data_IF_199854520351
#
_entry.id   IF_199854520351
#
_cell.length_a   1.000
_cell.length_b   1.000
_cell.length_c   1.000
_cell.angle_alpha   90.00
_cell.angle_beta   90.00
_cell.angle_gamma   90.00
#
_symmetry.space_group_name_H-M   'P 1'
#
loop_
_entity.id
_entity.type
_entity.pdbx_description
1 polymer ?
#
# COMPACT_ATOMS: atom_id res chain seq x y z
N UNK A 1 -0.63 -1.83 -22.77
CA UNK A 1 -1.07 -1.27 -22.00
C UNK A 1 -2.04 0.00 -22.01
N UNK A 2 -3.34 -0.39 -22.47
CA UNK A 2 -3.97 1.58 -22.98
C UNK A 2 -4.24 2.34 -22.00
N UNK A 3 -2.79 3.46 -21.98
CA UNK A 3 -2.59 4.54 -20.81
C UNK A 3 -3.91 5.15 -20.97
N UNK A 4 -3.94 5.61 -22.21
CA UNK A 4 -5.40 7.06 -22.08
C UNK A 4 -6.69 5.88 -21.59
N UNK A 5 -7.07 4.73 -21.92
CA UNK A 5 -8.27 4.37 -21.18
C UNK A 5 -8.04 3.69 -19.54
N UNK A 6 -7.00 3.24 -19.72
CA UNK A 6 -6.36 3.62 -17.73
C UNK A 6 -6.74 4.69 -17.02
N UNK A 7 -6.25 5.53 -17.91
CA UNK A 7 -6.82 7.24 -17.12
C UNK A 7 -7.95 7.32 -17.10
N UNK A 8 -8.90 7.46 -18.21
CA UNK A 8 -10.19 8.15 -18.48
C UNK A 8 -10.84 6.70 -17.45
N UNK A 9 -10.71 5.41 -17.20
CA UNK A 9 -11.55 4.77 -15.64
C UNK A 9 -10.90 5.36 -15.10
N UNK A 10 -9.66 5.67 -14.48
CA UNK A 10 -9.41 6.17 -13.22
C UNK A 10 -10.43 7.56 -12.68
N UNK A 11 -10.46 8.42 -13.91
CA UNK A 11 -11.22 9.58 -13.32
C UNK A 11 -12.30 9.24 -13.20
N UNK A 12 -13.31 8.50 -13.96
CA UNK A 12 -14.39 8.17 -13.64
C UNK A 12 -14.75 7.13 -12.11
N UNK A 13 -13.94 6.47 -11.71
CA UNK A 13 -13.90 6.29 -10.44
C UNK A 13 -13.98 6.92 -9.62
N UNK A 14 -13.08 7.98 -10.01
CA UNK A 14 -12.81 9.41 -8.74
C UNK A 14 -14.15 10.11 -8.90
N UNK A 15 -14.63 10.45 -10.22
CA UNK A 15 -15.88 10.96 -9.99
C UNK A 15 -17.22 10.29 -9.37
N UNK A 16 -17.02 9.33 -9.47
CA UNK A 16 -18.11 8.35 -8.63
C UNK A 16 -18.19 8.76 -7.31
N UNK A 17 -16.56 8.43 -6.97
CA UNK A 17 -16.50 8.70 -5.40
C UNK A 17 -16.92 10.17 -4.92
N UNK A 18 -16.34 11.45 -6.24
CA UNK A 18 -16.79 12.29 -5.06
C UNK A 18 -18.66 12.76 -5.24
N UNK A 19 -19.12 12.39 -6.16
CA UNK A 19 -20.41 11.88 -6.66
C UNK A 19 -20.89 10.89 -5.10
N UNK A 20 -20.73 10.47 -4.73
CA UNK A 20 -21.20 9.78 -3.59
C UNK A 20 -21.32 10.71 -2.17
N UNK A 21 -20.25 12.07 -2.39
CA UNK A 21 -19.78 12.22 -1.11
C UNK A 21 -20.30 13.77 -1.32
N UNK A 22 -21.48 14.18 -2.12
CA UNK A 22 -22.18 15.56 -2.61
C UNK A 22 -22.76 16.19 -1.28
N UNK A 23 -23.29 15.59 -0.68
CA UNK A 23 -23.92 15.79 0.73
C UNK A 23 -22.85 15.72 1.68
N UNK A 24 -21.24 15.28 1.84
CA UNK A 24 -20.44 14.94 2.94
C UNK A 24 -19.77 16.36 3.21
N UNK A 25 -19.51 16.77 4.34
CA UNK A 25 -18.38 17.66 4.49
C UNK A 25 -17.13 17.48 4.24
N UNK A 26 -16.19 17.27 3.46
CA UNK A 26 -15.17 16.26 2.97
C UNK A 26 -13.63 17.14 2.12
N UNK A 27 -12.56 16.88 2.69
CA UNK A 27 -11.40 17.47 1.96
C UNK A 27 -10.33 16.61 1.22
N UNK A 28 -10.71 15.18 1.94
CA UNK A 28 -10.12 14.04 1.14
C UNK A 28 -10.76 12.60 1.64
N UNK A 29 -10.69 12.14 0.53
CA UNK A 29 -11.90 10.53 0.59
C UNK A 29 -10.51 9.51 -0.18
N UNK A 30 -10.94 8.47 0.83
CA UNK A 30 -10.41 7.31 0.59
C UNK A 30 -10.82 6.40 -0.15
N UNK A 31 -11.32 5.75 -1.50
CA UNK A 31 -11.80 4.76 -1.95
C UNK A 31 -11.23 3.21 -1.58
N UNK A 32 -11.26 2.64 -1.29
CA UNK A 32 -10.96 0.50 -1.25
C UNK A 32 -11.74 -0.13 -2.30
N UNK A 33 -10.86 -0.78 -3.19
CA UNK A 33 -11.83 -1.54 -3.99
C UNK A 33 -10.70 -2.59 -4.16
N UNK A 34 -11.80 -3.96 -3.98
CA UNK A 34 -11.15 -4.96 -4.01
C UNK A 34 -12.07 -6.17 -5.14
N UNK A 35 -11.10 -6.38 -6.00
CA UNK A 35 -11.56 -7.53 -7.25
C UNK A 35 -10.82 -8.64 -7.37
N UNK A 36 -11.20 -9.92 -7.01
CA UNK A 36 -10.82 -11.52 -6.93
C UNK A 36 -11.89 -12.60 -7.09
N UNK A 37 -11.32 -12.82 -8.44
CA UNK A 37 -12.52 -13.96 -8.95
C UNK A 37 -14.03 -13.11 -8.71
N UNK A 38 -14.81 -13.81 -8.29
CA UNK A 38 -16.66 -13.51 -8.04
C UNK A 38 -16.56 -12.35 -6.71
N UNK A 39 -15.55 -12.23 -5.70
CA UNK A 39 -15.66 -11.75 -4.75
C UNK A 39 -15.20 -10.37 -5.21
N UNK A 40 -16.15 -9.42 -4.60
CA UNK A 40 -16.01 -7.98 -4.66
C UNK A 40 -16.11 -6.97 -3.38
N UNK A 41 -15.22 -6.49 -3.50
CA UNK A 41 -15.88 -5.12 -1.89
C UNK A 41 -15.31 -3.87 -2.03
N UNK A 42 -16.15 -2.92 -1.43
CA UNK A 42 -15.78 -1.41 -1.78
C UNK A 42 -16.49 -0.94 -0.62
N UNK A 43 -15.52 0.45 -0.29
CA UNK A 43 -15.77 1.06 0.68
C UNK A 43 -15.50 2.59 0.81
N UNK A 44 -15.86 3.98 1.13
CA UNK A 44 -15.28 4.88 0.92
C UNK A 44 -14.86 5.52 2.29
N UNK A 45 -14.07 5.55 2.69
CA UNK A 45 -13.59 6.63 4.00
C UNK A 45 -13.38 8.55 3.88
N UNK A 46 -13.77 9.15 4.82
CA UNK A 46 -13.40 10.62 4.41
C UNK A 46 -12.69 11.50 5.00
N UNK A 47 -12.43 12.26 5.48
CA UNK A 47 -11.64 13.47 6.37
C UNK A 47 -12.42 15.01 6.11
N UNK A 48 -12.99 15.13 6.74
CA UNK A 48 -12.93 16.67 6.47
C UNK A 48 -11.85 17.57 6.55
N UNK A 49 -12.23 18.88 6.56
CA UNK A 49 -11.23 20.35 6.55
C UNK A 49 -9.72 20.26 8.09
N UNK A 50 -11.29 19.81 9.27
CA UNK A 50 -10.56 19.49 10.37
C UNK A 50 -9.51 18.49 10.38
N UNK A 51 -9.83 17.19 9.81
CA UNK A 51 -9.05 15.88 9.99
C UNK A 51 -9.94 15.25 10.59
N UNK A 52 -11.18 15.36 10.79
CA UNK A 52 -12.35 14.78 11.26
C UNK A 52 -12.63 13.08 10.17
N UNK A 53 -12.44 12.07 10.67
CA UNK A 53 -12.91 10.80 10.07
C UNK A 53 -14.36 10.53 9.92
N UNK A 54 -14.63 10.36 8.70
CA UNK A 54 -16.58 10.17 8.19
C UNK A 54 -16.47 8.46 7.87
N UNK A 55 -16.98 7.68 8.24
CA UNK A 55 -16.97 6.19 8.22
C UNK A 55 -18.41 6.17 7.86
N UNK A 56 -18.93 4.76 7.28
CA UNK A 56 -20.63 4.27 6.51
C UNK A 56 -20.66 5.16 5.58
N UNK A 57 -20.17 5.38 5.09
CA UNK A 57 -20.02 6.55 3.84
C UNK A 57 -20.91 5.72 2.51
N UNK A 58 -21.63 6.23 1.62
CA UNK A 58 -22.41 5.52 0.57
C UNK A 58 -21.28 5.01 -0.16
N UNK A 59 -21.19 3.75 -0.59
CA UNK A 59 -20.67 3.21 -1.19
C UNK A 59 -21.20 3.26 -2.70
N UNK A 60 -19.90 3.97 -3.34
CA UNK A 60 -20.34 4.35 -5.18
C UNK A 60 -20.19 3.13 -5.71
N UNK A 61 -21.13 3.07 -6.85
CA UNK A 61 -21.17 1.85 -8.08
C UNK A 61 -19.49 2.04 -8.75
N UNK A 62 -18.76 1.63 -8.36
CA UNK A 62 -17.42 1.67 -9.61
C UNK A 62 -17.16 -0.10 -9.70
N UNK A 63 -17.61 -0.73 -9.50
CA UNK A 63 -17.26 -2.01 -9.08
C UNK A 63 -16.96 -2.99 -10.76
N UNK A 64 -18.07 -2.33 -11.88
CA UNK A 64 -17.71 -2.73 -13.80
C UNK A 64 -16.70 -1.35 -13.47
N UNK A 65 -16.74 -0.82 -13.23
CA UNK A 65 -15.70 0.70 -13.54
C UNK A 65 -14.34 -0.12 -13.63
N UNK A 66 -14.08 -0.96 -12.09
CA UNK A 66 -12.79 -1.41 -11.61
C UNK A 66 -12.87 -2.91 -12.19
N UNK A 67 -13.76 -3.40 -12.85
CA UNK A 67 -13.44 -4.74 -13.48
C UNK A 67 -13.20 -4.32 -15.15
N UNK A 68 -13.06 -3.42 -15.67
CA UNK A 68 -12.90 -2.61 -17.16
C UNK A 68 -11.60 -1.97 -16.91
N UNK A 69 -11.17 -1.68 -15.21
CA UNK A 69 -9.72 -1.13 -15.69
C UNK A 69 -8.71 -2.15 -15.19
N UNK A 70 -9.16 -3.10 -14.67
CA UNK A 70 -8.31 -4.60 -14.81
C UNK A 70 -7.71 -5.27 -15.89
N UNK A 71 -8.78 -5.03 -16.62
CA UNK A 71 -8.63 -5.58 -17.88
C UNK A 71 -7.66 -4.39 -18.89
N UNK A 72 -8.06 -3.07 -18.70
CA UNK A 72 -7.02 -2.33 -19.38
C UNK A 72 -5.96 -2.55 -18.54
N UNK A 73 -5.74 -2.92 -17.18
CA UNK A 73 -4.38 -2.72 -17.05
C UNK A 73 -3.66 -4.31 -17.05
N UNK A 74 -4.48 -5.46 -17.49
CA UNK A 74 -3.64 -6.60 -17.44
C UNK A 74 -2.79 -6.69 -18.40
N UNK A 75 -1.58 -7.30 -17.94
CA UNK A 75 -0.08 -7.45 -18.52
C UNK A 75 0.04 -9.05 -18.53
N UNK A 76 -0.29 -9.67 -19.98
CA UNK A 76 -0.13 -11.13 -20.12
C UNK A 76 1.23 -11.95 -19.47
N UNK A 77 1.95 -11.56 -18.76
CA UNK A 77 2.99 -11.98 -18.37
C UNK A 77 3.09 -11.79 -16.65
N UNK A 78 2.31 -10.53 -16.27
CA UNK A 78 2.06 -9.92 -14.67
C UNK A 78 0.48 -10.29 -14.09
N UNK A 79 -0.42 -10.29 -14.93
CA UNK A 79 -1.78 -10.53 -15.16
C UNK A 79 -2.15 -8.88 -14.11
N UNK A 80 -2.71 -8.85 -14.07
CA UNK A 80 -3.50 -7.40 -13.07
C UNK A 80 -3.67 -7.75 -11.40
N UNK A 81 -3.94 -6.78 -11.12
CA UNK A 81 -4.26 -6.38 -9.95
C UNK A 81 -5.36 -6.87 -9.12
N UNK A 82 -5.16 -7.20 -7.69
CA UNK A 82 -6.28 -7.68 -6.85
C UNK A 82 -6.94 -6.82 -5.99
N UNK A 83 -6.53 -5.75 -5.53
CA UNK A 83 -7.01 -4.26 -5.23
C UNK A 83 -6.40 -2.96 -5.50
N UNK A 84 -7.77 -1.62 -4.93
CA UNK A 84 -6.68 -0.54 -5.39
C UNK A 84 -7.56 0.27 -3.89
N UNK A 85 -6.38 1.32 -3.89
CA UNK A 85 -6.48 2.40 -3.34
C UNK A 85 -6.50 3.65 -3.97
N UNK A 86 -7.52 4.54 -3.90
CA UNK A 86 -7.87 5.80 -4.31
C UNK A 86 -8.18 6.83 -3.76
N UNK A 87 -7.06 8.02 -3.46
CA UNK A 87 -7.02 8.85 -2.85
C UNK A 87 -7.55 10.34 -3.66
N UNK A 88 -8.55 10.70 -3.45
CA UNK A 88 -8.92 11.67 -3.69
C UNK A 88 -9.29 12.98 -3.13
N UNK A 89 -8.78 14.08 -3.32
CA UNK A 89 -9.05 15.90 -2.81
C UNK A 89 -10.68 16.09 -3.22
N UNK A 90 -10.71 17.48 -2.76
CA UNK A 90 -11.96 17.87 -2.38
C UNK A 90 -11.83 18.78 -3.99
N UNK A 91 -10.53 18.78 -4.50
CA UNK A 91 -10.46 19.76 -5.51
C UNK A 91 -10.17 19.20 -6.70
N UNK A 92 -10.81 17.27 -6.93
CA UNK A 92 -10.73 16.54 -7.51
C UNK A 92 -9.52 16.23 -8.38
N UNK A 93 -8.40 16.39 -7.34
CA UNK A 93 -6.88 15.81 -7.91
C UNK A 93 -6.62 14.39 -6.74
N UNK A 94 -6.63 13.57 -7.63
CA UNK A 94 -6.52 12.13 -7.09
C UNK A 94 -4.97 11.46 -7.17
N UNK A 95 -4.79 10.00 -6.65
CA UNK A 95 -4.07 8.99 -6.80
C UNK A 95 -4.40 7.96 -6.55
N UNK A 96 -4.28 6.98 -7.30
CA UNK A 96 -4.42 5.26 -7.36
C UNK A 96 -3.19 4.74 -6.79
N UNK A 97 -3.45 3.64 -6.13
CA UNK A 97 -2.40 3.10 -6.08
C UNK A 97 -3.05 1.49 -5.92
N UNK A 98 -2.21 0.36 -6.59
CA UNK A 98 -2.80 -1.19 -6.77
C UNK A 98 -1.88 -2.54 -6.24
N UNK A 99 -2.60 -3.17 -5.77
CA UNK A 99 -1.43 -4.31 -5.25
C UNK A 99 -2.32 -5.19 -6.13
N UNK A 100 -1.14 -6.15 -6.52
CA UNK A 100 -0.64 -7.21 -7.27
C UNK A 100 -0.45 -7.91 -6.78
N UNK A 101 0.56 -8.06 -5.32
CA UNK A 101 1.25 -8.87 -5.04
C UNK A 101 1.02 -9.50 -3.61
N UNK A 102 -0.37 -9.05 -3.05
CA UNK A 102 -0.25 -9.36 -1.57
C UNK A 102 -1.69 -10.16 -1.87
N UNK A 103 -1.74 -11.15 -0.61
CA UNK A 103 -2.83 -11.75 -0.29
C UNK A 103 -3.37 -10.65 0.37
N UNK A 104 -5.12 -10.52 0.10
CA UNK A 104 -5.55 -9.18 0.60
C UNK A 104 -6.71 -10.04 1.80
N UNK A 105 -6.92 -9.25 3.21
CA UNK A 105 -6.94 -9.98 4.16
C UNK A 105 -6.36 -11.26 5.01
N UNK A 106 -5.26 -11.34 4.34
CA UNK A 106 -4.27 -12.77 4.69
C UNK A 106 -3.41 -12.55 5.22
N UNK A 107 -2.57 -11.50 4.64
CA UNK A 107 -1.07 -10.69 5.77
C UNK A 107 -1.67 -9.81 7.24
N UNK A 108 -1.28 -10.05 7.87
CA UNK A 108 -1.75 -9.57 9.06
C UNK A 108 -0.61 -8.07 9.26
N UNK A 109 -0.01 -7.81 8.09
CA UNK A 109 -0.03 -6.59 7.80
C UNK A 109 -0.77 -5.65 6.85
N UNK A 110 -1.50 -6.61 6.07
CA UNK A 110 -2.26 -5.62 5.02
C UNK A 110 -3.63 -5.27 6.00
N UNK A 111 -4.07 -3.78 4.98
CA UNK A 111 -4.85 -3.17 5.84
C UNK A 111 -6.38 -3.15 5.62
N UNK A 112 -6.18 -4.10 5.57
CA UNK A 112 -7.56 -5.43 5.04
C UNK A 112 -7.37 -6.46 6.27
N UNK A 113 -7.65 -7.00 7.52
CA UNK A 113 -7.90 -7.62 7.79
C UNK A 113 -9.34 -7.49 8.48
N UNK A 114 -10.04 -8.87 8.24
CA UNK A 114 -11.08 -9.06 7.86
C UNK A 114 -12.18 -9.04 9.01
N UNK A 115 -12.98 -8.33 9.40
CA UNK A 115 -13.72 -7.91 10.33
C UNK A 115 -14.73 -8.14 10.64
N UNK A 116 -15.20 -9.07 11.17
CA UNK A 116 -16.22 -10.21 11.95
C UNK A 116 -16.54 -11.04 10.48
N UNK A 117 -18.06 -11.08 9.80
CA UNK A 117 -18.61 -11.89 8.84
C UNK A 117 -18.04 -11.80 7.87
N UNK A 118 -17.11 -11.14 7.44
CA UNK A 118 -16.76 -10.60 5.88
C UNK A 118 -16.36 -11.39 5.15
N UNK A 119 -16.66 -11.57 3.51
CA UNK A 119 -16.02 -12.49 2.77
C UNK A 119 -15.19 -12.31 2.17
N UNK A 120 -14.27 -12.53 2.54
CA UNK A 120 -12.76 -13.08 2.32
C UNK A 120 -12.75 -13.63 1.05
N UNK A 121 -11.52 -13.34 -0.30
CA UNK A 121 -11.58 -14.06 -1.70
C UNK A 121 -10.72 -15.41 -0.43
N UNK A 122 -11.04 -16.68 -0.82
CA UNK A 122 -10.34 -18.21 -1.02
C UNK A 122 -9.58 -18.14 -1.75
N UNK A 123 -8.87 -19.24 -1.40
CA UNK A 123 -7.60 -19.83 -2.71
C UNK A 123 -8.42 -20.49 -3.79
N UNK A 124 -9.44 -20.47 -3.76
CA UNK A 124 -10.62 -20.93 -5.34
C UNK A 124 -10.89 -19.19 -6.24
N UNK A 125 -11.23 -18.20 -5.67
CA UNK A 125 -11.03 -17.49 -6.02
C UNK A 125 -10.01 -16.96 -6.20
N UNK A 126 -8.80 -17.05 -5.55
CA UNK A 126 -7.55 -16.36 -6.18
C UNK A 126 -6.93 -17.38 -7.49
N UNK A 127 -7.32 -18.61 -7.30
CA UNK A 127 -7.37 -19.48 -8.71
C UNK A 127 -8.11 -18.96 -9.99
N UNK A 128 -9.27 -18.84 -9.68
CA UNK A 128 -9.99 -18.46 -10.26
C UNK A 128 -9.87 -16.77 -11.23
N UNK A 129 -9.14 -15.94 -10.55
CA UNK A 129 -8.59 -14.52 -10.49
C UNK A 129 -7.91 -15.05 -11.75
N UNK A 130 -6.40 -16.24 -11.51
CA UNK A 130 -4.93 -16.46 -12.18
C UNK A 130 -5.58 -16.80 -13.63
N UNK A 131 -6.45 -17.96 -13.62
CA UNK A 131 -6.98 -18.06 -14.70
C UNK A 131 -7.48 -16.83 -15.83
N UNK A 132 -8.11 -16.13 -15.17
CA UNK A 132 -9.08 -14.88 -16.12
C UNK A 132 -7.75 -14.10 -16.03
N UNK A 133 -6.41 -14.01 -15.58
CA UNK A 133 -5.63 -12.82 -15.65
C UNK A 133 -4.29 -14.15 -15.08
N UNK A 134 -3.59 -14.45 -16.59
CA UNK A 134 -2.57 -15.20 -16.10
C UNK A 134 -1.47 -14.62 -15.80
N UNK A 135 -0.46 -15.09 -14.99
CA UNK A 135 0.95 -15.01 -14.39
C UNK A 135 2.07 -15.78 -14.71
N UNK A 136 2.95 -15.65 -15.33
CA UNK A 136 4.07 -15.90 -15.53
C UNK A 136 5.19 -16.66 -14.15
N UNK A 137 5.23 -17.66 -13.99
CA UNK A 137 6.21 -18.18 -12.41
C UNK A 137 6.97 -16.89 -11.84
N UNK A 138 7.46 -16.53 -12.56
CA UNK A 138 8.60 -15.52 -12.23
C UNK A 138 7.86 -14.33 -11.61
N UNK A 139 6.56 -13.84 -12.21
CA UNK A 139 5.32 -12.70 -11.66
C UNK A 139 4.41 -13.22 -10.48
N UNK A 140 4.65 -14.52 -10.04
CA UNK A 140 3.51 -14.87 -9.28
C UNK A 140 4.26 -15.38 -7.66
N UNK A 141 3.91 -14.58 -7.20
CA UNK A 141 3.90 -14.30 -5.23
C UNK A 141 4.22 -15.66 -5.05
N UNK A 142 4.65 -16.38 -4.01
CA UNK A 142 4.90 -17.69 -3.42
C UNK A 142 3.48 -18.43 -2.94
N UNK A 143 2.14 -17.08 -2.21
CA UNK A 143 1.40 -17.93 -1.52
C UNK A 143 0.18 -17.91 -2.29
N UNK A 144 0.45 -17.36 -3.80
CA UNK A 144 -1.05 -17.32 -4.85
C UNK A 144 -0.66 -18.92 -5.79
N UNK A 145 -1.91 -19.58 -5.20
CA UNK A 145 -1.95 -21.13 -5.66
C UNK A 145 -1.31 -20.99 -7.17
N UNK A 146 -0.68 -22.03 -7.86
CA UNK A 146 -0.43 -22.00 -9.22
C UNK A 146 -1.15 -23.49 -9.80
N UNK A 147 -1.50 -23.26 -10.88
CA UNK A 147 -1.80 -24.53 -11.65
C UNK A 147 -0.30 -25.72 -11.99
N UNK A 148 -1.23 -26.99 -11.33
CA UNK A 148 -0.17 -28.02 -11.68
C UNK A 148 -0.19 -28.67 -12.32
N UNK A 149 -0.33 -27.75 -13.42
CA UNK A 149 -0.17 -28.93 -15.26
C UNK A 149 1.18 -27.76 -15.95
N UNK A 150 1.93 -27.18 -15.37
CA UNK A 150 2.56 -26.63 -16.72
C UNK A 150 4.27 -27.26 -16.11
N UNK A 151 4.11 -27.80 -15.17
CA UNK A 151 5.59 -28.40 -14.48
C UNK A 151 6.38 -29.36 -15.64
N UNK A 152 6.05 -29.52 -16.78
CA UNK A 152 6.46 -30.48 -18.05
C UNK A 152 6.61 -30.00 -19.24
N UNK A 153 7.43 -29.14 -19.10
CA UNK A 153 8.31 -28.99 -20.99
C UNK A 153 8.96 -27.64 -20.53
N UNK A 154 9.97 -27.52 -21.07
CA UNK A 154 11.00 -26.42 -21.61
C UNK A 154 12.64 -26.15 -20.56
N UNK A 155 12.98 -27.58 -19.73
CA UNK A 155 14.12 -27.55 -19.69
C UNK A 155 14.89 -27.44 -21.13
N UNK A 156 15.24 -26.83 -21.69
CA UNK A 156 16.37 -26.34 -22.20
C UNK A 156 16.67 -25.03 -23.00
N UNK A 157 17.95 -24.65 -22.28
CA UNK A 157 18.47 -23.54 -23.27
C UNK A 157 17.70 -21.98 -23.19
N UNK A 158 18.14 -21.22 -21.89
CA UNK A 158 17.51 -19.54 -22.14
C UNK A 158 19.16 -19.15 -21.40
N UNK A 159 19.98 -18.39 -22.16
CA UNK A 159 21.42 -17.90 -21.57
C UNK A 159 20.82 -16.73 -20.78
N UNK A 160 21.55 -16.47 -19.73
CA UNK A 160 20.90 -15.30 -18.85
C UNK A 160 21.83 -14.09 -19.38
N UNK A 161 20.40 -13.00 -19.05
CA UNK A 161 20.74 -11.96 -19.21
C UNK A 161 20.36 -11.32 -17.65
N UNK A 162 20.84 -10.12 -16.67
CA UNK A 162 20.38 -10.24 -15.61
C UNK A 162 19.16 -9.20 -15.56
N UNK A 163 17.97 -10.10 -14.99
CA UNK A 163 16.73 -9.10 -14.67
C UNK A 163 17.60 -8.02 -13.40
N UNK A 164 17.46 -6.93 -13.08
CA UNK A 164 17.51 -6.07 -12.12
C UNK A 164 16.37 -6.01 -11.61
N UNK A 165 16.54 -7.18 -10.14
CA UNK A 165 14.98 -7.09 -9.45
C UNK A 165 15.46 -5.80 -8.29
N UNK A 166 14.56 -4.49 -7.91
CA UNK A 166 15.15 -4.04 -7.16
C UNK A 166 15.62 -4.38 -5.80
N UNK A 167 16.24 -3.84 -5.31
CA UNK A 167 17.16 -4.65 -3.72
C UNK A 167 15.64 -4.57 -2.68
N UNK A 168 15.74 -5.57 -2.41
CA UNK A 168 14.48 -5.69 -1.39
C UNK A 168 15.32 -4.41 -0.14
N UNK A 169 14.18 -3.92 0.52
CA UNK A 169 14.59 -3.26 2.06
C UNK A 169 14.45 -4.31 3.05
N UNK A 170 15.98 -3.98 3.32
CA UNK A 170 16.12 -4.97 4.80
C UNK A 170 16.77 -3.78 6.00
N UNK A 171 16.15 -4.46 6.99
CA UNK A 171 16.12 -3.83 8.54
C UNK A 171 17.92 -3.41 8.39
N UNK A 172 18.34 -2.23 9.16
CA UNK A 172 19.53 -2.28 10.21
C UNK A 172 19.67 -3.08 11.06
N UNK A 173 20.62 -3.91 11.18
CA UNK A 173 20.97 -4.35 11.85
C UNK A 173 20.81 -4.30 13.65
N UNK A 174 20.64 -2.89 14.03
CA UNK A 174 19.89 -2.46 15.21
C UNK A 174 18.47 -2.71 15.36
N UNK A 175 17.67 -3.16 14.36
CA UNK A 175 16.39 -3.44 13.90
C UNK A 175 15.42 -5.05 13.67
N UNK A 176 17.12 -5.96 13.76
CA UNK A 176 16.76 -7.43 13.15
C UNK A 176 15.51 -7.79 14.10
N UNK A 177 16.07 -7.50 15.15
CA UNK A 177 14.59 -8.31 15.92
C UNK A 177 13.12 -8.14 15.90
N UNK A 178 12.91 -6.64 14.68
CA UNK A 178 11.34 -6.80 13.78
C UNK A 178 11.18 -8.18 12.71
N UNK A 179 12.47 -8.73 12.57
CA UNK A 179 12.14 -9.30 11.47
C UNK A 179 11.26 -10.41 11.83
N UNK A 180 10.40 -10.76 10.54
CA UNK A 180 8.89 -11.28 10.64
C UNK A 180 8.01 -10.91 11.79
N UNK A 181 8.38 -10.13 11.97
CA UNK A 181 7.28 -9.42 13.41
C UNK A 181 6.53 -8.90 12.71
N UNK A 182 4.78 -9.01 13.12
CA UNK A 182 3.46 -8.44 12.91
C UNK A 182 3.87 -6.92 12.12
N UNK A 183 3.41 -6.55 11.45
CA UNK A 183 3.02 -5.55 10.16
C UNK A 183 4.46 -5.11 9.47
N UNK A 184 5.80 -5.19 10.22
CA UNK A 184 7.16 -4.95 10.04
C UNK A 184 7.65 -5.23 8.49
N UNK A 185 7.35 -6.73 8.15
CA UNK A 185 7.94 -6.89 7.09
C UNK A 185 6.83 -6.50 5.63
N UNK A 186 5.56 -5.84 6.12
CA UNK A 186 4.74 -4.63 4.83
C UNK A 186 5.22 -3.44 5.18
N UNK A 187 6.14 -2.74 6.06
CA UNK A 187 6.59 -1.56 6.39
C UNK A 187 8.23 -1.75 5.06
N UNK A 188 8.66 -2.80 5.31
CA UNK A 188 10.33 -3.25 4.55
C UNK A 188 8.99 -3.33 3.21
N UNK A 189 8.65 -4.05 2.42
CA UNK A 189 8.01 -4.02 1.16
C UNK A 189 7.59 -2.67 0.91
N UNK A 190 6.59 -1.88 1.54
CA UNK A 190 6.05 -0.78 1.06
C UNK A 190 7.37 0.51 0.84
N UNK A 191 8.46 0.54 1.88
CA UNK A 191 9.61 1.37 1.43
C UNK A 191 10.31 0.69 0.21
N UNK A 192 11.09 -0.60 0.19
CA UNK A 192 11.27 -0.91 -1.13
C UNK A 192 10.28 -0.81 -2.12
N UNK A 193 9.14 -0.91 -2.77
CA UNK A 193 8.00 -0.13 -3.44
C UNK A 193 8.23 1.10 -3.99
N UNK A 194 8.21 2.45 -2.65
CA UNK A 194 7.99 3.54 -3.00
C UNK A 194 9.35 4.09 -3.46
N UNK A 195 10.24 3.26 -3.25
CA UNK A 195 11.47 3.87 -3.29
C UNK A 195 11.82 3.72 -4.74
N UNK A 196 11.31 2.37 -5.43
CA UNK A 196 11.22 1.92 -6.43
C UNK A 196 10.31 2.20 -7.73
N UNK A 197 9.14 3.38 -7.32
CA UNK A 197 8.94 4.11 -7.87
C UNK A 197 8.93 5.67 -7.91
N UNK A 198 10.01 5.86 -7.31
CA UNK A 198 10.80 7.21 -7.76
C UNK A 198 11.93 7.55 -7.20
N UNK A 199 12.61 6.96 -8.58
CA UNK A 199 14.07 6.83 -8.90
C UNK A 199 15.06 7.92 -8.16
N UNK A 200 16.16 7.46 -7.33
CA UNK A 200 17.64 8.85 -6.99
C UNK A 200 17.99 9.36 -8.31
N UNK A 201 18.48 10.37 -8.50
CA UNK A 201 19.32 10.66 -9.44
C UNK A 201 20.91 10.75 -8.51
N UNK A 202 21.72 9.96 -8.96
CA UNK A 202 23.56 9.77 -8.31
C UNK A 202 24.05 11.03 -7.97
N UNK A 203 24.06 12.06 -8.68
CA UNK A 203 24.53 13.14 -8.63
C UNK A 203 23.87 14.18 -7.81
N UNK A 204 25.07 14.23 -6.45
CA UNK A 204 24.34 15.68 -5.42
C UNK A 204 24.86 16.96 -6.05
N UNK A 205 24.99 17.15 -7.29
CA UNK A 205 24.96 18.35 -7.74
C UNK A 205 24.43 18.73 -9.32
N UNK A 206 23.23 17.94 -9.46
CA UNK A 206 22.29 17.88 -10.65
C UNK A 206 21.70 19.46 -11.26
N UNK A 207 22.40 20.05 -11.56
CA UNK A 207 21.26 21.08 -12.07
C UNK A 207 20.35 20.56 -13.21
N UNK A 208 19.13 21.14 -13.06
CA UNK A 208 18.30 20.48 -14.28
C UNK A 208 18.57 21.01 -15.82
N UNK A 209 18.67 19.76 -16.35
CA UNK A 209 18.87 19.62 -17.94
C UNK A 209 17.55 19.43 -18.16
N UNK A 210 17.07 20.19 -18.99
CA UNK A 210 15.71 19.84 -20.27
C UNK A 210 16.28 18.40 -20.43
N UNK A 211 15.29 17.95 -20.99
CA UNK A 211 14.48 16.22 -21.15
C UNK A 211 14.60 15.10 -20.29
N UNK A 212 13.70 15.21 -19.20
CA UNK A 212 12.68 14.18 -18.40
C UNK A 212 11.92 14.97 -17.63
N UNK A 213 10.57 14.75 -17.92
CA UNK A 213 9.65 15.69 -17.31
C UNK A 213 9.08 15.68 -15.69
N UNK A 214 9.83 14.66 -14.82
CA UNK A 214 10.08 14.52 -13.26
C UNK A 214 11.36 15.02 -12.62
N UNK A 215 10.87 16.15 -12.20
CA UNK A 215 11.91 16.47 -10.50
C UNK A 215 12.97 15.28 -10.15
N UNK A 216 14.11 15.24 -10.49
CA UNK A 216 14.55 14.19 -9.94
C UNK A 216 14.35 14.52 -8.10
N UNK A 217 14.73 14.06 -7.25
CA UNK A 217 14.29 14.52 -5.62
C UNK A 217 16.25 14.12 -5.45
N UNK A 218 16.29 14.82 -4.65
CA UNK A 218 17.58 15.12 -3.52
C UNK A 218 17.35 13.51 -2.65
N UNK A 219 18.24 13.07 -2.26
CA UNK A 219 18.19 12.13 -0.91
C UNK A 219 17.30 12.02 0.11
N UNK A 220 17.31 13.62 0.61
CA UNK A 220 16.39 13.94 1.30
C UNK A 220 14.80 14.12 1.27
N UNK A 221 14.65 14.55 0.14
CA UNK A 221 13.31 14.62 -0.58
C UNK A 221 12.77 13.08 -0.75
N UNK A 222 13.61 12.54 -1.33
CA UNK A 222 12.93 11.19 -1.64
C UNK A 222 12.36 10.19 0.18
N UNK A 223 13.48 10.59 1.12
CA UNK A 223 13.25 10.00 2.42
C UNK A 223 12.05 10.30 2.87
N UNK A 224 11.54 11.73 2.54
CA UNK A 224 10.31 12.25 3.42
C UNK A 224 9.36 12.13 2.22
N UNK A 225 9.68 11.46 1.16
CA UNK A 225 8.55 11.00 0.38
C UNK A 225 8.19 9.41 0.36
N UNK A 226 9.31 8.77 0.83
CA UNK A 226 8.91 7.74 1.01
C UNK A 226 8.40 7.21 2.03
N UNK A 227 8.58 8.25 3.41
CA UNK A 227 8.41 8.51 4.81
C UNK A 227 7.00 8.09 4.74
N UNK A 228 5.99 9.04 3.74
CA UNK A 228 4.64 9.37 3.83
C UNK A 228 4.42 9.01 3.36
N UNK A 229 4.10 8.89 1.90
CA UNK A 229 3.86 7.20 1.07
C UNK A 229 3.75 5.86 1.97
N UNK A 230 4.77 5.76 3.08
CA UNK A 230 4.42 4.59 3.99
C UNK A 230 3.91 4.57 5.07
N UNK A 231 3.30 5.94 5.53
CA UNK A 231 2.88 6.15 6.38
C UNK A 231 1.15 6.39 5.69
N UNK A 232 1.27 6.94 4.44
CA UNK A 232 -0.14 6.77 4.13
C UNK A 232 -0.83 5.39 3.25
N UNK A 233 0.05 3.96 3.12
CA UNK A 233 0.37 3.33 2.73
C UNK A 233 -0.01 2.30 3.99
N UNK A 234 0.33 2.55 5.42
CA UNK A 234 0.85 1.18 6.08
C UNK A 234 -0.14 1.58 7.49
N UNK A 235 0.07 3.07 7.82
CA UNK A 235 -0.62 3.47 8.99
C UNK A 235 -1.88 4.94 8.74
N UNK A 236 -1.99 5.42 8.11
CA UNK A 236 -2.92 6.10 7.55
C UNK A 236 -4.29 6.13 7.28
N UNK A 237 -4.05 5.08 6.37
CA UNK A 237 -5.73 4.47 6.65
C UNK A 237 -6.38 2.82 6.91
N UNK A 238 -5.72 3.41 8.20
CA UNK A 238 -6.14 2.45 9.41
C UNK A 238 -6.58 3.52 10.47
N UNK A 239 -7.13 2.14 11.29
CA UNK A 239 -7.38 2.62 12.92
C UNK A 239 -6.47 2.48 13.44
N UNK A 240 -6.32 3.09 14.63
CA UNK A 240 -5.11 3.36 15.72
C UNK A 240 -4.54 2.05 15.90
N UNK A 241 -5.21 1.08 16.01
CA UNK A 241 -5.28 -0.09 16.38
C UNK A 241 -4.27 -0.53 15.66
N UNK A 242 -3.73 -0.25 14.21
CA UNK A 242 -2.31 -0.48 13.17
C UNK A 242 -1.10 0.10 14.07
N UNK A 243 -1.32 1.56 14.18
CA UNK A 243 -0.06 2.26 14.98
C UNK A 243 0.59 1.34 16.18
N UNK A 244 -1.03 1.03 17.43
CA UNK A 244 -0.88 0.74 18.71
C UNK A 244 0.18 -0.79 18.63
N UNK A 245 -0.10 -2.07 17.73
CA UNK A 245 0.16 -2.66 17.41
C UNK A 245 1.55 -2.91 16.47
N UNK A 246 2.06 -2.05 15.76
CA UNK A 246 3.29 -1.79 15.31
C UNK A 246 4.15 -1.76 16.56
N UNK A 247 3.75 -0.96 17.24
CA UNK A 247 4.31 -0.16 18.48
C UNK A 247 4.21 -1.03 19.71
N UNK A 248 3.72 -2.23 19.69
CA UNK A 248 3.37 -3.15 20.65
C UNK A 248 4.77 -3.83 20.33
N UNK A 249 4.51 -4.77 19.14
CA UNK A 249 5.38 -5.37 18.39
C UNK A 249 7.09 -4.87 18.40
N UNK A 250 7.15 -3.39 18.44
CA UNK A 250 8.52 -3.20 18.51
C UNK A 250 9.12 -2.78 20.20
N UNK A 251 8.33 -2.42 20.86
CA UNK A 251 8.43 -2.49 22.40
C UNK A 251 8.87 -3.83 22.72
N UNK A 252 7.81 -5.07 22.43
CA UNK A 252 8.14 -6.71 22.22
C UNK A 252 9.21 -7.10 21.58
N UNK A 253 9.99 -6.46 20.98
CA UNK A 253 11.43 -7.02 20.25
C UNK A 253 12.54 -5.65 20.71
N UNK A 254 11.93 -5.47 22.19
CA UNK A 254 13.17 -4.07 22.52
C UNK A 254 13.50 -3.08 22.01
N UNK A 255 13.09 -2.73 20.44
CA UNK A 255 13.74 -1.80 20.04
C UNK A 255 13.16 -0.47 20.04
N UNK A 256 11.53 -0.30 20.57
CA UNK A 256 11.29 1.03 21.14
C UNK A 256 10.51 1.07 22.56
N UNK A 257 10.95 1.75 23.57
CA UNK A 257 10.43 1.83 24.68
C UNK A 257 8.89 1.83 24.64
N UNK A 258 8.17 1.38 25.79
CA UNK A 258 6.84 1.47 26.25
C UNK A 258 6.17 2.86 26.43
N UNK A 259 5.03 2.97 25.78
CA UNK A 259 4.27 4.30 26.12
C UNK A 259 3.96 4.06 27.29
N UNK A 260 3.69 5.19 27.87
CA UNK A 260 2.21 5.28 29.06
C UNK A 260 0.78 5.11 28.71
N UNK A 261 0.58 4.50 29.20
CA UNK A 261 -1.62 4.52 29.15
C UNK A 261 -1.63 3.72 27.68
N UNK A 262 -1.31 3.21 26.63
CA UNK A 262 -1.58 2.82 25.31
C UNK A 262 -3.02 1.95 25.87
N UNK A 263 -2.72 0.87 26.40
CA UNK A 263 -4.15 0.06 26.90
C UNK A 263 -5.22 1.37 26.44
N UNK A 264 -5.56 2.49 27.22
CA UNK A 264 -6.03 3.33 27.27
C UNK A 264 -6.76 3.91 26.00
N UNK A 265 -6.22 3.85 24.94
CA UNK A 265 -6.69 4.01 23.68
C UNK A 265 -7.44 3.57 22.79
N UNK A 266 -8.91 3.52 22.59
CA UNK A 266 -9.71 3.14 22.02
C UNK A 266 -9.24 2.54 20.53
N UNK A 267 -9.04 1.08 20.20
CA UNK A 267 -8.18 0.68 19.14
C UNK A 267 -9.42 0.99 17.74
N UNK A 268 -10.84 1.43 18.03
CA UNK A 268 -11.67 1.20 17.02
C UNK A 268 -11.52 2.86 15.79
N UNK A 269 -11.29 3.91 16.93
CA UNK A 269 -11.06 5.03 16.23
C UNK A 269 -10.18 4.84 15.09
N UNK A 270 -10.56 6.10 14.38
CA UNK A 270 -9.36 6.83 13.18
C UNK A 270 -8.07 7.31 13.76
N UNK A 271 -7.09 7.46 13.13
CA UNK A 271 -6.01 7.73 13.97
C UNK A 271 -6.02 9.48 14.05
N UNK A 272 -6.78 10.31 13.64
CA UNK A 272 -6.86 11.54 13.76
C UNK A 272 -8.29 11.73 15.29
N UNK A 273 -9.36 10.71 15.03
CA UNK A 273 -10.15 10.55 16.54
C UNK A 273 -9.20 10.34 17.86
N UNK A 274 -8.46 9.31 17.24
CA UNK A 274 -7.20 8.93 18.54
C UNK A 274 -6.43 10.07 18.95
N UNK A 275 -5.98 10.50 18.14
CA UNK A 275 -5.28 12.14 18.26
C UNK A 275 -5.97 13.27 19.44
N UNK A 276 -7.31 13.04 18.75
CA UNK A 276 -7.90 14.16 19.87
C UNK A 276 -8.21 13.47 21.11
N UNK A 277 -8.41 12.16 20.72
CA UNK A 277 -9.06 11.58 22.20
C UNK A 277 -8.26 11.08 23.70
N UNK A 278 -6.82 11.28 22.75
CA UNK A 278 -5.93 10.33 23.39
C UNK A 278 -4.58 11.47 23.18
N UNK A 279 -4.43 12.55 23.53
CA UNK A 279 -3.34 14.02 22.52
C UNK A 279 -1.77 13.78 23.01
N UNK A 280 -1.55 12.98 24.42
CA UNK A 280 -0.40 12.82 24.81
C UNK A 280 0.12 11.27 24.56
N UNK A 281 -0.60 10.12 23.92
CA UNK A 281 -0.07 8.68 24.16
C UNK A 281 -0.85 8.71 22.41
N UNK A 282 -1.31 9.04 21.83
CA UNK A 282 -1.04 8.53 20.69
C UNK A 282 0.05 9.07 19.34
N UNK A 283 0.55 10.80 19.40
CA UNK A 283 1.47 11.28 18.97
C UNK A 283 2.81 10.96 19.53
N UNK A 284 2.65 10.03 20.39
CA UNK A 284 4.05 9.34 21.32
C UNK A 284 4.42 8.16 20.74
N UNK A 285 2.95 7.61 20.48
CA UNK A 285 3.09 6.34 19.66
C UNK A 285 3.77 6.69 18.10
N UNK A 286 2.75 7.65 17.73
CA UNK A 286 3.20 7.61 15.97
C UNK A 286 4.57 8.38 16.10
N UNK A 287 5.31 8.76 16.86
CA UNK A 287 6.54 9.32 17.21
C UNK A 287 7.67 8.25 16.84
N UNK A 288 7.20 7.36 17.88
CA UNK A 288 8.29 6.08 18.42
C UNK A 288 8.39 5.44 16.94
N UNK A 289 6.84 4.90 16.58
CA UNK A 289 7.04 4.19 15.23
C UNK A 289 7.54 4.48 14.07
N UNK A 290 7.57 5.85 13.55
CA UNK A 290 8.23 7.01 12.49
C UNK A 290 9.91 6.77 12.80
N UNK A 291 10.04 6.98 13.62
CA UNK A 291 11.38 7.10 14.20
C UNK A 291 12.07 5.50 13.54
N UNK A 292 11.35 4.38 13.53
CA UNK A 292 11.78 3.10 13.10
C UNK A 292 11.91 3.13 11.65
N UNK A 293 10.36 3.59 10.80
CA UNK A 293 9.95 3.57 9.58
C UNK A 293 11.50 4.51 8.92
N UNK A 294 11.84 5.64 9.68
CA UNK A 294 13.17 6.87 9.25
C UNK A 294 14.32 6.06 9.14
N UNK A 295 14.52 5.10 9.80
CA UNK A 295 15.72 4.33 10.20
C UNK A 295 15.80 2.94 9.27
N UNK A 296 14.72 2.12 8.64
CA UNK A 296 14.91 1.30 8.17
C UNK A 296 14.60 2.34 6.29
N UNK A 297 13.98 3.05 6.20
CA UNK A 297 14.34 4.16 4.58
C UNK A 297 15.58 4.32 4.84
N UNK A 298 16.22 5.37 5.61
CA UNK A 298 17.80 5.49 5.61
C UNK A 298 18.44 4.30 4.98
N UNK A 299 18.64 3.50 5.91
CA UNK A 299 19.43 2.47 5.37
C UNK A 299 19.00 1.83 4.16
N UNK A 300 17.58 1.80 3.41
CA UNK A 300 17.36 1.32 2.64
C UNK A 300 18.32 1.86 0.99
N UNK A 301 17.86 3.49 1.15
CA UNK A 301 17.96 4.55 0.48
C UNK A 301 19.89 4.85 0.36
N UNK A 302 20.43 4.72 1.30
CA UNK A 302 22.09 3.99 1.59
C UNK A 302 22.39 3.12 0.48
N UNK A 303 21.94 1.53 0.20
CA UNK A 303 22.02 0.20 -0.23
C UNK A 303 21.47 0.82 -1.59
N UNK A 304 20.60 1.43 -2.14
CA UNK A 304 20.47 2.20 -3.30
C UNK A 304 21.23 3.19 -3.98
N UNK A 305 22.10 3.71 -3.03
CA UNK A 305 22.63 4.80 -3.39
C UNK A 305 24.07 4.16 -3.73
N UNK A 306 24.66 2.87 -2.92
CA UNK A 306 25.65 2.38 -2.65
C UNK A 306 26.66 1.59 -4.39
#
# INVERSE_FOLDING_TARGET
MDVARQQDLQNQIAARVAESLVDVDWAEATLFLLQVGDVSRTWVDALDAAGSTKQDLPTPDVEALGAQLREAMADPERGTWFSLVLTLSSDGSFTARFNGERRVFDDAASPFEATGDEVVPTDADYAADLARFPRAEKYRPEWLPGDAATASSAAEGSTTAPSSTPPAAALPASLSSLDGRWGWPGVLASVAQQTAASPVASSPDATPTDESDAPELSLGQLALRVRDAVVLDVIAPHRVATLLRLHAEAVGAGVLPAVDAVESVDPELGLEEARVASPEVVPAVEAAVDSVVDAIVAQHLQAVVA
#
